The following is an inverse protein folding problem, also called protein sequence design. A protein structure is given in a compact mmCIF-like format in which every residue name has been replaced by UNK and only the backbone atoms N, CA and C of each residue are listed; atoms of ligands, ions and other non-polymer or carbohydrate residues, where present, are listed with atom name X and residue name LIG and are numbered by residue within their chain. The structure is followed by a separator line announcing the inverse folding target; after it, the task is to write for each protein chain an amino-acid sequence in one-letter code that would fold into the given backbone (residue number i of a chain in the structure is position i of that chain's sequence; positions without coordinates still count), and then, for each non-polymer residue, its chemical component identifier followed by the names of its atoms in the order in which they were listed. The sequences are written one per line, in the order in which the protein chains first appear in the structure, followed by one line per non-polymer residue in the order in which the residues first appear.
data_IF_443099233983
#
_entry.id   IF_443099233983
#
_cell.length_a   1.000
_cell.length_b   1.000
_cell.length_c   1.000
_cell.angle_alpha   90.00
_cell.angle_beta   90.00
_cell.angle_gamma   90.00
#
_symmetry.space_group_name_H-M   'P 1'
#
loop_
_entity.id
_entity.type
_entity.pdbx_description
1 polymer ?
#
# COMPACT_ATOMS: atom_id res chain seq x y z
N UNK A 1 -24.24 0.61 8.17
CA UNK A 1 -24.04 0.76 6.76
C UNK A 1 -22.84 0.25 5.86
N UNK A 2 -23.35 -0.71 5.26
CA UNK A 2 -21.77 -1.58 4.92
C UNK A 2 -21.08 -0.96 3.35
N UNK A 3 -19.42 -1.09 3.69
CA UNK A 3 -18.80 -0.59 2.54
C UNK A 3 -19.72 -0.13 1.34
N UNK A 4 -20.22 -1.43 0.84
CA UNK A 4 -21.13 -1.40 -0.41
C UNK A 4 -22.03 -0.45 -1.15
N UNK A 5 -22.27 0.52 0.26
CA UNK A 5 -23.64 1.62 -0.49
C UNK A 5 -22.59 2.61 -0.42
N UNK A 6 -21.24 2.99 0.03
CA UNK A 6 -20.75 4.14 -0.11
C UNK A 6 -20.05 4.44 -1.45
N UNK A 7 -19.47 3.25 -2.24
CA UNK A 7 -18.90 3.20 -3.35
C UNK A 7 -20.07 3.37 -4.72
N UNK A 8 -21.56 2.95 -4.50
CA UNK A 8 -22.16 3.34 -5.41
C UNK A 8 -22.41 4.31 -6.20
N UNK A 9 -22.21 5.99 -5.39
CA UNK A 9 -22.26 6.93 -5.58
C UNK A 9 -21.21 7.86 -6.39
N UNK A 10 -20.05 7.28 -6.57
CA UNK A 10 -18.71 7.53 -6.92
C UNK A 10 -18.28 7.38 -7.93
N UNK A 11 -18.51 5.84 -9.18
CA UNK A 11 -18.41 5.64 -10.33
C UNK A 11 -19.50 4.77 -10.72
N UNK A 12 -20.59 5.39 -11.42
CA UNK A 12 -21.85 5.08 -11.98
C UNK A 12 -21.34 3.96 -12.75
N UNK A 13 -21.77 2.63 -12.39
CA UNK A 13 -21.37 1.02 -12.97
C UNK A 13 -22.98 0.95 -14.12
N UNK A 14 -24.07 1.27 -13.60
CA UNK A 14 -25.13 0.99 -14.51
C UNK A 14 -24.96 1.95 -16.33
N UNK A 15 -24.48 3.21 -16.18
CA UNK A 15 -24.09 3.20 -17.65
C UNK A 15 -23.30 1.71 -18.60
N UNK A 16 -22.31 1.83 -17.96
CA UNK A 16 -21.44 0.66 -18.17
C UNK A 16 -21.99 -0.57 -18.45
N UNK A 17 -22.98 -0.76 -18.04
CA UNK A 17 -23.60 -2.25 -17.61
C UNK A 17 -22.42 -3.03 -17.46
N UNK A 18 -21.55 -2.80 -16.16
CA UNK A 18 -20.36 -3.54 -15.58
C UNK A 18 -21.26 -4.33 -15.26
N UNK A 19 -22.17 -4.59 -14.00
CA UNK A 19 -22.98 -5.33 -13.17
C UNK A 19 -23.86 -6.53 -13.99
N UNK A 20 -24.81 -5.91 -15.20
CA UNK A 20 -25.14 -7.08 -16.02
C UNK A 20 -23.74 -8.31 -17.02
N UNK A 21 -23.04 -7.11 -16.95
CA UNK A 21 -21.79 -8.31 -17.61
C UNK A 21 -21.20 -9.21 -17.00
N UNK A 22 -20.71 -8.81 -15.41
CA UNK A 22 -20.59 -9.75 -14.45
C UNK A 22 -21.75 -10.90 -14.26
N UNK A 23 -23.23 -10.68 -14.12
CA UNK A 23 -24.05 -11.94 -14.20
C UNK A 23 -24.44 -12.49 -15.12
N UNK A 24 -23.60 -12.19 -16.23
CA UNK A 24 -23.75 -13.60 -17.50
C UNK A 24 -22.45 -14.27 -17.81
N UNK A 25 -21.35 -13.02 -16.98
CA UNK A 25 -20.13 -14.16 -16.85
C UNK A 25 -19.43 -13.67 -15.73
N UNK A 26 -19.82 -14.78 -15.10
CA UNK A 26 -19.34 -14.21 -13.57
C UNK A 26 -17.75 -14.59 -13.27
N UNK A 27 -17.16 -15.01 -14.12
CA UNK A 27 -15.50 -15.09 -13.74
C UNK A 27 -14.81 -14.19 -14.72
N UNK A 28 -15.18 -13.18 -15.40
CA UNK A 28 -15.06 -12.39 -16.04
C UNK A 28 -14.98 -10.96 -15.26
N UNK A 29 -14.34 -11.08 -14.24
CA UNK A 29 -13.99 -10.05 -13.10
C UNK A 29 -12.45 -9.44 -12.71
N UNK A 30 -12.02 -9.79 -13.53
CA UNK A 30 -10.69 -9.80 -13.50
C UNK A 30 -9.33 -10.31 -12.97
N UNK A 31 -10.16 -11.38 -13.08
CA UNK A 31 -8.85 -12.64 -12.07
C UNK A 31 -8.21 -12.99 -13.19
N UNK A 32 -6.91 -13.29 -13.15
CA UNK A 32 -5.89 -13.70 -14.00
C UNK A 32 -5.29 -12.31 -14.91
N UNK A 33 -5.55 -11.30 -14.74
CA UNK A 33 -4.87 -10.37 -15.26
C UNK A 33 -4.00 -8.77 -14.40
N UNK A 34 -3.22 -8.33 -14.67
CA UNK A 34 -2.52 -7.67 -14.08
C UNK A 34 -2.63 -6.16 -14.38
N UNK A 35 -2.51 -5.00 -13.93
CA UNK A 35 -2.76 -4.19 -13.97
C UNK A 35 -1.56 -3.44 -13.48
N UNK A 36 -0.77 -2.09 -14.29
CA UNK A 36 -0.05 -0.98 -13.27
C UNK A 36 -0.99 0.08 -14.04
N UNK A 37 -1.18 0.59 -12.56
CA UNK A 37 -1.20 2.17 -12.63
C UNK A 37 -0.33 3.38 -12.57
N UNK A 38 -0.10 4.40 -13.45
CA UNK A 38 0.96 5.49 -13.31
C UNK A 38 0.26 6.63 -13.11
N UNK A 39 0.04 7.05 -11.84
CA UNK A 39 -1.08 7.65 -10.99
C UNK A 39 -0.05 8.73 -9.96
N UNK A 40 -0.17 9.63 -9.08
CA UNK A 40 0.53 10.15 -8.48
C UNK A 40 0.61 9.72 -6.60
N UNK A 41 -0.31 7.89 -6.65
CA UNK A 41 -0.10 7.15 -5.84
C UNK A 41 -1.12 7.00 -5.35
N UNK A 42 -1.57 5.64 -4.32
CA UNK A 42 -2.55 4.93 -4.01
C UNK A 42 -2.60 4.25 -2.60
N UNK A 43 -3.51 4.83 -2.20
CA UNK A 43 -4.00 4.54 -0.87
C UNK A 43 -3.88 3.08 -0.46
N UNK A 44 -3.05 1.91 -0.38
CA UNK A 44 -3.31 0.24 0.03
C UNK A 44 -3.85 0.29 1.03
N UNK A 45 -4.24 0.95 1.85
CA UNK A 45 -4.89 0.66 3.34
C UNK A 45 -6.21 0.47 2.86
N UNK A 46 -6.86 1.29 2.08
CA UNK A 46 -8.13 0.67 2.17
C UNK A 46 -8.87 -0.12 1.52
N UNK A 47 -10.28 -0.46 2.42
CA UNK A 47 -10.64 -1.91 2.00
C UNK A 47 -10.78 -2.65 0.93
N UNK A 48 -10.95 -1.58 -0.46
CA UNK A 48 -10.99 -2.20 -1.31
C UNK A 48 -9.92 -2.66 -2.21
N UNK A 49 -8.92 -2.25 -2.01
CA UNK A 49 -7.44 -2.74 -2.02
C UNK A 49 -7.10 -3.94 -1.52
N UNK A 50 -7.68 -4.61 -0.50
CA UNK A 50 -6.78 -5.35 0.70
C UNK A 50 -7.12 -7.16 -0.19
N UNK A 51 -7.95 -7.40 -0.94
CA UNK A 51 -8.35 -8.70 -1.30
C UNK A 51 -9.09 -8.59 -2.68
N UNK A 52 -8.53 -9.69 -3.49
CA UNK A 52 -9.15 -9.91 -4.89
C UNK A 52 -10.27 -10.50 -4.57
N UNK A 53 -11.16 -11.42 -5.86
CA UNK A 53 -12.32 -12.61 -5.52
C UNK A 53 -11.89 -13.38 -5.41
N UNK A 54 -10.74 -13.75 -5.56
CA UNK A 54 -10.23 -15.27 -5.51
C UNK A 54 -9.28 -15.17 -3.71
N UNK A 55 -9.51 -13.95 -3.30
CA UNK A 55 -8.70 -14.08 -1.67
C UNK A 55 -7.75 -13.95 -1.75
N UNK A 56 -6.44 -13.57 -3.02
CA UNK A 56 -5.01 -12.94 -3.16
C UNK A 56 -5.06 -11.60 -2.74
N UNK A 57 -4.30 -11.43 -2.82
CA UNK A 57 -3.83 -9.95 -2.41
C UNK A 57 -3.90 -9.18 -3.60
N UNK A 58 -4.22 -7.86 -3.47
CA UNK A 58 -4.93 -7.36 -4.63
C UNK A 58 -3.71 -6.37 -5.08
N UNK A 59 -2.88 -6.03 -4.30
CA UNK A 59 -1.93 -4.59 -4.85
C UNK A 59 -0.22 -6.01 -4.79
N UNK A 60 -0.08 -5.95 -5.95
CA UNK A 60 1.75 -7.00 -6.34
C UNK A 60 2.20 -5.54 -5.83
N UNK A 61 3.06 -5.17 -6.05
CA UNK A 61 3.92 -3.59 -5.33
C UNK A 61 3.31 -2.13 -5.60
N UNK A 62 3.78 -1.04 -5.23
CA UNK A 62 3.88 -0.15 -5.31
C UNK A 62 5.40 0.93 -5.25
N UNK A 63 5.37 1.07 -6.36
CA UNK A 63 6.59 2.30 -6.83
C UNK A 63 6.69 3.88 -6.59
N UNK A 64 7.20 4.26 -5.56
CA UNK A 64 7.70 6.07 -6.21
C UNK A 64 8.84 6.13 -7.02
N UNK A 65 8.45 6.39 -8.72
CA UNK A 65 9.62 6.77 -9.59
C UNK A 65 9.75 7.93 -9.54
N UNK A 66 9.23 9.04 -8.49
CA UNK A 66 9.69 10.66 -8.64
C UNK A 66 10.95 10.46 -7.59
N UNK A 67 11.06 9.74 -7.04
CA UNK A 67 12.51 10.01 -6.22
C UNK A 67 12.46 10.78 -4.90
N UNK A 68 10.92 11.03 -4.64
CA UNK A 68 11.04 12.19 -3.66
C UNK A 68 10.95 11.49 -2.43
N UNK A 69 10.96 10.22 -2.47
CA UNK A 69 10.89 9.56 -0.50
C UNK A 69 12.26 8.53 -1.12
N UNK A 70 13.15 8.95 -1.45
CA UNK A 70 14.71 8.83 -1.55
C UNK A 70 16.13 9.21 -0.25
N UNK A 71 16.03 8.14 0.79
CA UNK A 71 17.07 8.28 1.82
C UNK A 71 18.22 7.92 1.68
N UNK A 72 18.96 8.78 2.04
CA UNK A 72 20.81 8.26 1.92
C UNK A 72 21.21 7.24 3.21
N UNK A 73 21.22 6.17 2.83
CA UNK A 73 21.54 5.60 4.26
C UNK A 73 22.98 4.81 3.40
N UNK A 74 23.72 5.44 3.21
CA UNK A 74 25.46 5.59 2.85
C UNK A 74 25.89 5.36 4.75
N UNK A 75 25.72 6.35 5.36
CA UNK A 75 26.25 6.45 6.72
C UNK A 75 26.17 4.88 7.51
N UNK A 76 27.48 4.20 7.71
CA UNK A 76 27.23 3.37 8.95
C UNK A 76 27.88 3.95 10.22
N UNK A 77 27.09 3.58 11.26
CA UNK A 77 27.49 4.03 12.33
C UNK A 77 26.74 2.45 13.22
N UNK A 78 28.14 2.52 14.28
CA UNK A 78 27.73 1.50 15.36
C UNK A 78 27.27 2.33 17.05
N UNK A 79 26.49 0.79 17.56
CA UNK A 79 25.82 1.66 18.37
C UNK A 79 26.82 1.86 20.02
N UNK A 80 26.19 3.10 20.59
CA UNK A 80 27.17 3.30 21.91
C UNK A 80 26.73 2.26 22.71
N UNK A 81 27.25 1.37 23.06
CA UNK A 81 27.20 0.34 24.03
C UNK A 81 27.82 0.73 25.87
N UNK A 82 26.66 1.85 26.52
CA UNK A 82 26.33 2.41 27.88
C UNK A 82 25.88 1.27 28.55
N UNK A 83 26.21 -0.22 28.41
CA UNK A 83 25.16 -1.20 29.44
C UNK A 83 24.37 -1.55 28.65
N UNK A 84 23.20 -1.59 29.21
CA UNK A 84 21.90 -2.39 28.48
C UNK A 84 20.98 -1.55 27.50
N UNK A 85 21.37 -0.13 27.88
CA UNK A 85 20.65 0.81 26.70
C UNK A 85 21.66 1.19 25.59
N UNK A 86 21.26 0.69 24.75
CA UNK A 86 22.04 1.19 22.93
C UNK A 86 21.36 2.03 22.61
N UNK A 87 22.34 3.26 22.33
CA UNK A 87 22.09 4.46 22.02
C UNK A 87 22.65 4.74 20.46
N UNK A 88 22.01 5.49 19.56
CA UNK A 88 23.20 6.17 18.72
C UNK A 88 22.71 7.53 18.11
N UNK A 89 23.23 8.34 17.37
CA UNK A 89 23.45 9.91 17.76
C UNK A 89 23.20 10.18 16.02
N UNK A 90 21.87 10.48 16.28
CA UNK A 90 21.42 10.83 14.68
C UNK A 90 21.46 12.02 14.48
N UNK A 91 21.36 11.98 13.06
CA UNK A 91 21.66 13.28 11.88
C UNK A 91 21.36 14.72 12.55
N UNK A 92 20.31 14.80 13.63
CA UNK A 92 19.72 15.87 14.43
C UNK A 92 20.37 16.36 15.27
N UNK A 93 22.11 15.29 15.74
CA UNK A 93 22.84 15.58 17.02
C UNK A 93 22.05 14.66 18.08
N UNK A 94 20.40 14.26 17.79
CA UNK A 94 20.17 14.04 18.83
C UNK A 94 20.54 12.42 19.50
N UNK A 95 20.35 12.31 21.03
CA UNK A 95 20.81 10.94 21.11
C UNK A 95 19.05 10.16 20.79
N UNK A 96 19.45 9.11 20.26
CA UNK A 96 17.96 7.71 19.65
C UNK A 96 18.53 6.85 20.51
N UNK A 97 17.18 6.57 21.85
CA UNK A 97 18.02 5.22 22.44
C UNK A 97 17.08 4.08 21.37
N UNK A 98 17.67 3.17 21.14
CA UNK A 98 16.93 1.56 20.45
C UNK A 98 16.60 0.85 21.48
N UNK A 99 15.18 0.43 21.40
CA UNK A 99 15.16 -0.94 22.31
C UNK A 99 14.87 -2.09 21.26
N UNK A 100 15.19 -3.10 21.50
CA UNK A 100 15.58 -4.18 20.57
C UNK A 100 14.31 -4.82 21.62
N UNK A 101 12.92 -5.10 20.46
CA UNK A 101 11.92 -5.78 20.73
C UNK A 101 12.03 -6.99 20.11
#
# INVERSE_FOLDING_TARGET
MSAQNIFKDYIPKEITQQSEFLKKYPNFDGRDVVIAIIDCGLDVSLDGMQKTTTGRPKVIDCFDFTGAGNVDTSVIKEFNNNGFNKSITGLSGRLLNVILI
#
